data_IF_869397269847
#
_entry.id   IF_869397269847
#
_cell.length_a   1.000
_cell.length_b   1.000
_cell.length_c   1.000
_cell.angle_alpha   90.00
_cell.angle_beta   90.00
_cell.angle_gamma   90.00
#
_symmetry.space_group_name_H-M   'P 1'
#
loop_
_entity.id
_entity.type
_entity.pdbx_description
1 polymer ?
#
# COMPACT_ATOMS: atom_id res chain seq x y z
N UNK A 1 89.07 -14.89 41.79
CA UNK A 1 88.04 -14.36 43.03
C UNK A 1 88.45 -13.20 42.90
N UNK A 2 87.11 -12.35 43.07
CA UNK A 2 85.81 -12.40 43.31
C UNK A 2 84.84 -12.42 41.78
N UNK A 3 83.39 -12.23 42.32
CA UNK A 3 81.79 -12.78 42.63
C UNK A 3 80.89 -13.02 41.81
N UNK A 4 79.95 -13.87 42.18
CA UNK A 4 79.04 -14.40 41.49
C UNK A 4 77.80 -13.23 41.45
N UNK A 5 77.60 -12.52 41.00
CA UNK A 5 76.26 -12.13 41.26
C UNK A 5 74.77 -13.03 40.71
N UNK A 6 74.01 -13.10 41.91
CA UNK A 6 72.47 -14.00 41.62
C UNK A 6 71.75 -13.23 41.13
N UNK A 7 71.26 -13.30 40.30
CA UNK A 7 70.25 -12.40 39.18
C UNK A 7 68.75 -13.52 39.88
N UNK A 8 68.52 -12.08 41.24
CA UNK A 8 67.57 -12.52 42.02
C UNK A 8 66.52 -12.72 40.31
N UNK A 9 65.43 -13.70 40.36
CA UNK A 9 64.26 -13.89 39.30
C UNK A 9 63.07 -13.42 40.31
N UNK A 10 62.55 -12.40 39.97
CA UNK A 10 61.35 -11.61 40.16
C UNK A 10 60.12 -12.57 39.78
N UNK A 11 59.50 -12.60 41.14
CA UNK A 11 58.51 -13.07 41.39
C UNK A 11 57.03 -12.27 41.24
N UNK A 12 56.73 -12.03 39.89
CA UNK A 12 55.77 -10.65 39.96
C UNK A 12 55.33 -11.58 38.34
N UNK A 13 55.51 -12.00 37.36
CA UNK A 13 55.07 -12.94 36.55
C UNK A 13 53.60 -13.55 35.87
N UNK A 14 53.25 -14.48 37.51
CA UNK A 14 52.12 -15.62 37.21
C UNK A 14 50.67 -14.67 37.33
N UNK A 15 50.68 -13.91 38.52
CA UNK A 15 49.55 -12.86 38.91
C UNK A 15 49.33 -11.74 37.40
N UNK A 16 50.34 -11.65 36.80
CA UNK A 16 50.58 -10.32 35.61
C UNK A 16 49.93 -10.95 34.48
N UNK A 17 50.87 -12.20 34.12
CA UNK A 17 49.75 -12.80 33.00
C UNK A 17 48.44 -13.43 33.54
N UNK A 18 48.15 -14.04 34.46
CA UNK A 18 46.85 -14.57 34.85
C UNK A 18 45.40 -12.96 34.54
N UNK A 19 46.14 -12.12 35.05
CA UNK A 19 45.14 -10.89 34.59
C UNK A 19 45.20 -10.59 32.95
N UNK A 20 46.38 -10.82 32.31
CA UNK A 20 45.97 -10.72 30.89
C UNK A 20 45.78 -11.22 30.49
N UNK A 21 45.66 -12.61 30.87
CA UNK A 21 44.64 -13.71 29.96
C UNK A 21 43.41 -13.36 30.30
N UNK A 22 42.74 -13.19 31.08
CA UNK A 22 40.88 -12.88 31.56
C UNK A 22 40.65 -11.37 30.73
N UNK A 23 41.42 -10.87 30.73
CA UNK A 23 40.91 -9.75 30.36
C UNK A 23 40.92 -10.03 28.63
N UNK A 24 42.05 -10.93 27.78
CA UNK A 24 41.69 -11.39 27.12
C UNK A 24 40.25 -12.59 26.17
N UNK A 25 40.21 -13.13 27.65
CA UNK A 25 39.28 -14.47 27.24
C UNK A 25 37.66 -13.36 27.24
N UNK A 26 37.77 -12.22 28.59
CA UNK A 26 36.62 -11.43 28.74
C UNK A 26 36.88 -10.59 26.99
N UNK A 27 37.49 -10.03 26.75
CA UNK A 27 37.40 -9.66 25.51
C UNK A 27 36.80 -10.37 24.16
N UNK A 28 37.67 -11.53 24.05
CA UNK A 28 37.03 -12.61 22.98
C UNK A 28 35.59 -12.94 23.20
N UNK A 29 35.17 -13.18 24.45
CA UNK A 29 33.85 -13.42 24.76
C UNK A 29 32.61 -12.55 24.66
N UNK A 30 33.33 -10.78 24.22
CA UNK A 30 32.48 -9.79 24.18
C UNK A 30 32.21 -10.01 22.66
N UNK A 31 33.55 -9.82 21.59
CA UNK A 31 33.61 -9.79 20.05
C UNK A 31 33.35 -10.69 19.79
N UNK A 32 33.30 -12.16 19.76
CA UNK A 32 33.14 -13.50 19.03
C UNK A 32 31.88 -14.06 18.98
N UNK A 33 30.79 -13.69 20.13
CA UNK A 33 29.66 -14.82 19.65
C UNK A 33 28.72 -13.93 18.97
N UNK A 34 28.34 -13.97 17.80
CA UNK A 34 27.23 -13.55 16.90
C UNK A 34 26.30 -13.84 17.14
N UNK A 35 25.32 -13.37 18.04
CA UNK A 35 23.58 -13.52 18.68
C UNK A 35 22.88 -13.29 17.78
N UNK A 36 21.93 -13.84 16.87
CA UNK A 36 20.26 -13.58 15.97
C UNK A 36 20.05 -12.40 16.82
N UNK A 37 19.70 -11.30 16.68
CA UNK A 37 18.78 -10.38 16.43
C UNK A 37 18.03 -10.17 15.67
N UNK A 38 16.64 -10.09 15.83
CA UNK A 38 15.40 -9.57 14.99
C UNK A 38 15.30 -8.23 14.76
N UNK A 39 15.79 -7.61 13.64
CA UNK A 39 15.57 -6.59 13.75
C UNK A 39 13.90 -5.41 12.40
N UNK A 40 13.36 -4.83 12.79
CA UNK A 40 11.91 -4.57 12.45
C UNK A 40 12.48 -3.37 11.66
N UNK A 41 12.16 -3.21 10.01
CA UNK A 41 12.30 -2.44 9.22
C UNK A 41 10.84 -2.20 8.81
N UNK A 42 10.44 -0.97 7.93
CA UNK A 42 9.32 -0.53 7.33
C UNK A 42 9.81 -0.68 5.43
N UNK A 43 9.00 -1.11 4.89
CA UNK A 43 9.14 -1.41 3.48
C UNK A 43 8.24 -0.74 2.62
N UNK A 44 7.99 0.50 1.70
CA UNK A 44 6.94 0.73 1.25
C UNK A 44 6.81 -0.43 -0.01
N UNK A 45 5.79 -0.92 -0.32
CA UNK A 45 5.29 -1.92 -1.40
C UNK A 45 4.01 -1.06 -1.87
N UNK A 46 4.17 -1.06 -3.14
CA UNK A 46 2.86 -1.06 -4.38
C UNK A 46 1.50 -2.28 -3.66
N UNK A 47 0.40 -1.63 -4.00
CA UNK A 47 -0.60 -2.51 -3.53
C UNK A 47 -1.98 -1.97 -4.78
N UNK A 48 -2.54 -3.10 -5.17
CA UNK A 48 -3.45 -2.07 -6.12
C UNK A 48 -4.65 -2.54 -5.24
N UNK A 49 -5.51 -1.60 -5.73
CA UNK A 49 -7.31 -1.56 -5.45
C UNK A 49 -8.40 -0.52 -6.49
N UNK A 50 -9.25 -0.29 -5.80
CA UNK A 50 -9.87 0.18 -6.95
C UNK A 50 -10.30 1.81 -6.27
N UNK A 51 -10.51 2.71 -7.73
CA UNK A 51 -10.12 3.74 -7.29
C UNK A 51 -11.87 4.32 -6.40
N UNK A 52 -11.75 5.18 -5.86
CA UNK A 52 -12.60 5.46 -4.74
C UNK A 52 -13.34 6.86 -5.53
N UNK A 53 -14.72 6.70 -5.64
CA UNK A 53 -15.90 7.75 -6.08
C UNK A 53 -17.07 8.15 -5.35
N UNK A 54 -17.63 8.70 -5.94
CA UNK A 54 -19.06 9.11 -5.74
C UNK A 54 -20.11 9.50 -6.77
N UNK A 55 -21.24 8.87 -7.16
CA UNK A 55 -22.38 8.90 -7.60
C UNK A 55 -23.15 10.00 -7.28
N UNK A 56 -23.18 11.59 -7.67
CA UNK A 56 -23.69 12.62 -6.93
C UNK A 56 -25.10 12.49 -7.57
N UNK A 57 -25.51 12.42 -8.81
CA UNK A 57 -26.91 11.95 -9.44
C UNK A 57 -27.06 10.93 -10.46
N UNK A 58 -28.24 10.64 -10.35
CA UNK A 58 -28.51 9.73 -11.31
C UNK A 58 -29.86 10.22 -12.14
N UNK A 59 -30.00 10.33 -13.46
CA UNK A 59 -31.25 10.88 -13.82
C UNK A 59 -32.08 10.02 -15.35
N UNK A 60 -33.26 10.00 -15.14
CA UNK A 60 -33.75 9.36 -16.44
C UNK A 60 -34.58 10.54 -17.02
N UNK A 61 -34.21 10.80 -18.06
CA UNK A 61 -35.20 12.30 -18.87
C UNK A 61 -36.08 11.40 -20.37
N UNK A 62 -37.20 11.76 -20.24
CA UNK A 62 -37.85 11.88 -21.56
C UNK A 62 -37.29 13.03 -22.55
N UNK A 63 -37.07 12.37 -23.56
CA UNK A 63 -37.09 13.54 -24.88
C UNK A 63 -37.62 13.30 -26.14
N UNK A 64 -38.11 14.01 -27.22
CA UNK A 64 -39.03 14.00 -28.17
C UNK A 64 -38.09 14.94 -29.24
N UNK A 65 -38.03 14.22 -30.31
CA UNK A 65 -37.94 15.35 -31.56
C UNK A 65 -38.23 14.56 -32.91
N UNK A 66 -38.22 15.19 -34.11
CA UNK A 66 -39.28 15.09 -35.01
C UNK A 66 -38.09 13.72 -35.75
N UNK A 67 -37.01 13.41 -35.84
CA UNK A 67 -36.31 12.28 -36.43
C UNK A 67 -36.02 11.24 -36.13
N UNK A 68 -36.22 11.07 -34.47
CA UNK A 68 -36.73 9.95 -33.42
C UNK A 68 -37.27 9.81 -33.25
N UNK A 69 -38.94 10.39 -32.91
CA UNK A 69 -39.56 9.87 -31.91
C UNK A 69 -39.36 10.35 -30.83
N UNK A 70 -40.20 9.55 -29.77
CA UNK A 70 -39.97 9.58 -28.00
C UNK A 70 -38.90 8.63 -27.84
N UNK A 71 -37.66 9.73 -27.16
CA UNK A 71 -36.43 8.47 -26.71
C UNK A 71 -36.23 9.47 -24.93
N UNK A 72 -35.44 8.41 -24.28
CA UNK A 72 -35.14 8.78 -23.06
C UNK A 72 -33.75 9.01 -23.16
N UNK A 73 -33.15 9.89 -22.36
CA UNK A 73 -31.48 10.36 -21.88
C UNK A 73 -31.35 9.67 -20.29
N UNK A 74 -30.34 8.51 -20.02
CA UNK A 74 -30.03 8.20 -19.00
C UNK A 74 -28.71 9.19 -18.41
N UNK A 75 -28.54 9.80 -17.46
CA UNK A 75 -27.59 10.82 -17.44
C UNK A 75 -26.80 9.94 -16.08
N UNK A 76 -25.82 10.15 -15.66
CA UNK A 76 -25.06 9.88 -14.23
C UNK A 76 -23.70 10.23 -14.11
N UNK A 77 -24.04 10.87 -12.97
CA UNK A 77 -22.61 11.89 -12.67
C UNK A 77 -22.15 11.16 -11.66
N UNK A 78 -20.89 11.43 -11.83
CA UNK A 78 -19.26 10.47 -11.26
C UNK A 78 -18.71 11.81 -10.97
N UNK A 79 -18.31 11.90 -9.26
CA UNK A 79 -17.44 12.67 -8.80
C UNK A 79 -16.29 11.62 -8.59
N UNK A 80 -15.26 11.31 -9.10
CA UNK A 80 -13.69 11.09 -8.44
C UNK A 80 -13.43 11.63 -6.60
N UNK A 81 -13.28 10.82 -5.87
CA UNK A 81 -13.00 11.19 -4.98
C UNK A 81 -11.36 10.71 -4.72
N UNK A 82 -10.80 9.94 -5.30
CA UNK A 82 -9.72 9.62 -5.32
C UNK A 82 -8.16 10.52 -5.81
N UNK A 83 -7.29 10.13 -4.82
CA UNK A 83 -6.04 10.91 -5.25
C UNK A 83 -5.71 11.27 -6.52
N UNK A 84 -5.79 10.08 -7.38
CA UNK A 84 -5.72 9.66 -8.55
C UNK A 84 -6.82 9.56 -9.86
N UNK A 85 -6.27 10.23 -11.04
CA UNK A 85 -7.75 10.09 -11.94
C UNK A 85 -7.55 8.93 -12.54
N UNK A 86 -8.87 8.48 -13.46
CA UNK A 86 -8.64 7.23 -14.12
C UNK A 86 -10.10 7.06 -14.80
N UNK A 87 -10.09 6.00 -15.58
CA UNK A 87 -10.97 5.69 -16.46
C UNK A 87 -12.58 5.19 -15.62
N UNK A 88 -13.10 6.16 -15.46
CA UNK A 88 -14.34 5.03 -15.22
C UNK A 88 -15.56 4.62 -16.26
N UNK A 89 -16.25 3.62 -15.98
CA UNK A 89 -17.40 2.43 -17.01
C UNK A 89 -18.21 2.45 -16.50
N UNK A 90 -18.96 3.56 -17.35
CA UNK A 90 -21.09 3.24 -16.52
C UNK A 90 -21.58 2.45 -17.44
N UNK A 91 -22.28 1.46 -17.13
CA UNK A 91 -23.28 0.67 -18.03
C UNK A 91 -24.58 1.29 -17.13
N UNK A 92 -25.56 1.56 -18.23
CA UNK A 92 -26.80 1.95 -18.27
C UNK A 92 -27.09 1.07 -18.91
N UNK A 93 -28.64 0.49 -17.89
CA UNK A 93 -29.56 -0.63 -18.14
C UNK A 93 -31.09 -0.21 -18.71
N UNK A 94 -31.91 -0.03 -19.40
CA UNK A 94 -33.42 0.61 -19.68
C UNK A 94 -34.08 -0.84 -19.73
N UNK A 95 -35.10 -0.80 -18.63
CA UNK A 95 -36.07 -2.32 -18.15
C UNK A 95 -37.31 -1.82 -19.08
N UNK A 96 -38.15 -2.15 -19.54
CA UNK A 96 -39.51 -1.98 -19.85
C UNK A 96 -40.26 -3.06 -19.12
N UNK A 97 -41.30 -3.01 -19.25
CA UNK A 97 -43.00 -4.26 -18.79
C UNK A 97 -42.39 -5.54 -18.90
N UNK A 98 -41.61 -5.79 -19.77
CA UNK A 98 -41.10 -7.47 -20.77
C UNK A 98 -39.83 -7.75 -20.00
N UNK A 99 -39.38 -6.79 -19.49
CA UNK A 99 -37.64 -7.01 -19.24
C UNK A 99 -36.40 -6.05 -19.25
N UNK A 100 -35.33 -6.61 -19.72
CA UNK A 100 -34.34 -5.74 -20.23
C UNK A 100 -34.49 -4.87 -21.45
N UNK A 101 -34.38 -4.01 -22.04
CA UNK A 101 -34.82 -3.20 -23.13
C UNK A 101 -33.59 -2.93 -23.86
N UNK A 102 -32.55 -2.56 -23.39
CA UNK A 102 -31.68 -1.86 -23.71
C UNK A 102 -30.53 -1.41 -22.24
N UNK A 103 -28.96 -2.20 -23.36
CA UNK A 103 -27.92 -1.70 -22.47
C UNK A 103 -27.02 -0.82 -23.26
N UNK A 104 -26.57 -0.09 -22.33
CA UNK A 104 -25.35 1.09 -23.34
C UNK A 104 -24.08 1.01 -22.25
N UNK A 105 -23.05 1.30 -22.55
CA UNK A 105 -21.67 1.06 -22.00
C UNK A 105 -20.66 2.29 -22.64
N UNK A 106 -20.50 3.45 -21.74
CA UNK A 106 -19.87 4.91 -21.71
C UNK A 106 -18.61 4.35 -20.99
N UNK A 107 -17.49 4.97 -21.17
CA UNK A 107 -16.42 5.02 -20.35
C UNK A 107 -15.50 6.38 -20.60
N UNK A 108 -15.36 7.32 -19.05
CA UNK A 108 -14.61 8.45 -19.41
C UNK A 108 -13.67 8.70 -18.55
N UNK A 109 -12.25 9.37 -19.18
CA UNK A 109 -11.13 9.82 -17.86
C UNK A 109 -11.81 11.16 -16.96
N UNK A 110 -11.58 10.53 -15.32
CA UNK A 110 -11.99 11.87 -14.42
C UNK A 110 -10.56 11.82 -13.48
N UNK A 111 -10.00 13.14 -14.04
CA UNK A 111 -9.26 13.30 -13.29
C UNK A 111 -9.81 13.56 -11.61
N UNK A 112 -8.43 13.08 -10.67
CA UNK A 112 -8.81 13.46 -9.02
C UNK A 112 -9.55 14.56 -8.93
N UNK A 113 -10.68 14.26 -7.67
CA UNK A 113 -11.26 15.43 -7.33
C UNK A 113 -12.33 15.69 -8.46
N UNK A 114 -12.02 15.60 -9.97
CA UNK A 114 -13.41 16.08 -11.12
C UNK A 114 -14.42 15.47 -10.92
N UNK A 115 -15.75 15.85 -11.47
CA UNK A 115 -16.64 15.61 -11.61
C UNK A 115 -17.25 15.56 -13.29
N UNK A 116 -17.88 14.47 -13.43
CA UNK A 116 -18.04 13.83 -15.01
C UNK A 116 -19.58 13.76 -15.12
N UNK A 117 -20.33 13.73 -15.92
CA UNK A 117 -21.51 13.44 -16.27
C UNK A 117 -21.53 12.36 -17.49
N UNK A 118 -21.17 11.18 -17.80
CA UNK A 118 -21.55 10.47 -18.68
C UNK A 118 -23.34 9.91 -18.94
N UNK A 119 -23.50 10.23 -20.24
CA UNK A 119 -25.08 9.58 -20.97
C UNK A 119 -25.43 9.03 -22.03
N UNK A 120 -26.18 8.12 -21.84
CA UNK A 120 -26.95 7.13 -22.38
C UNK A 120 -28.17 7.16 -22.83
N UNK A 121 -28.65 7.43 -24.76
CA UNK A 121 -29.87 7.40 -25.21
C UNK A 121 -30.42 6.25 -25.82
N UNK A 122 -32.23 6.04 -25.48
CA UNK A 122 -32.96 4.76 -25.85
C UNK A 122 -33.61 5.57 -26.89
N UNK A 123 -33.78 5.05 -28.07
CA UNK A 123 -34.83 5.11 -28.58
C UNK A 123 -36.16 4.22 -27.70
N UNK A 124 -37.55 4.99 -27.42
CA UNK A 124 -38.50 4.48 -27.03
C UNK A 124 -39.78 5.15 -27.03
N UNK A 125 -41.11 4.18 -26.98
CA UNK A 125 -42.52 4.87 -27.66
C UNK A 125 -43.11 5.22 -26.20
N UNK A 126 -44.29 6.60 -26.87
CA UNK A 126 -44.89 6.99 -26.41
C UNK A 126 -45.57 6.45 -25.08
N UNK A 127 -45.49 6.48 -24.01
CA UNK A 127 -46.34 5.88 -23.26
C UNK A 127 -45.69 3.93 -22.74
N UNK A 128 -44.58 3.83 -23.21
CA UNK A 128 -43.79 3.03 -22.78
C UNK A 128 -43.69 2.89 -21.23
N UNK A 129 -43.81 1.97 -20.16
CA UNK A 129 -43.67 2.37 -18.86
C UNK A 129 -42.03 1.99 -18.41
N UNK A 130 -41.03 2.55 -18.38
CA UNK A 130 -39.81 1.75 -18.02
C UNK A 130 -38.44 2.75 -17.05
N UNK A 131 -38.19 1.45 -16.69
CA UNK A 131 -37.20 1.93 -15.59
C UNK A 131 -35.31 2.11 -15.59
N UNK A 132 -34.88 2.78 -15.32
CA UNK A 132 -33.46 3.20 -15.39
C UNK A 132 -32.54 2.46 -14.18
N UNK A 133 -32.02 1.04 -14.47
CA UNK A 133 -30.73 0.88 -13.98
C UNK A 133 -29.10 1.31 -14.07
N UNK A 134 -27.92 1.52 -13.32
CA UNK A 134 -26.77 2.01 -13.38
C UNK A 134 -25.86 1.13 -12.67
N UNK A 135 -24.59 0.71 -13.12
CA UNK A 135 -23.70 0.20 -12.69
C UNK A 135 -22.55 0.86 -12.94
N UNK A 136 -21.39 1.20 -12.08
CA UNK A 136 -19.84 1.43 -12.26
C UNK A 136 -19.24 1.08 -11.73
N UNK A 137 -18.11 0.57 -12.94
CA UNK A 137 -16.64 0.00 -12.69
C UNK A 137 -15.77 1.33 -12.97
N UNK A 138 -15.03 1.12 -11.39
CA UNK A 138 -14.31 2.31 -11.04
C UNK A 138 -12.44 1.16 -11.43
N UNK A 139 -11.63 2.07 -12.32
CA UNK A 139 -10.47 1.99 -12.92
C UNK A 139 -9.18 1.59 -11.07
N UNK A 140 -8.43 0.33 -11.44
CA UNK A 140 -7.56 0.18 -10.59
C UNK A 140 -6.64 1.03 -10.62
N UNK A 141 -6.14 1.66 -8.89
CA UNK A 141 -5.29 2.41 -8.65
C UNK A 141 -4.33 1.61 -7.35
N UNK A 142 -2.89 2.49 -8.24
CA UNK A 142 -1.72 1.47 -7.65
C UNK A 142 -1.47 2.66 -6.18
N UNK A 143 -1.64 2.15 -4.97
CA UNK A 143 -1.50 3.20 -3.78
C UNK A 143 0.26 2.33 -3.32
N UNK A 144 0.62 3.18 -2.42
CA UNK A 144 1.64 2.66 -1.64
C UNK A 144 1.24 2.27 -0.02
N UNK A 145 1.48 0.71 0.46
CA UNK A 145 1.45 0.41 1.72
C UNK A 145 2.55 0.17 2.55
N UNK A 146 2.85 0.96 3.67
CA UNK A 146 3.70 0.23 4.43
C UNK A 146 3.93 -0.96 5.07
N UNK A 147 4.61 -2.06 4.63
CA UNK A 147 4.29 -2.82 5.19
C UNK A 147 6.07 -3.19 6.46
N UNK A 148 5.60 -3.73 7.57
CA UNK A 148 6.70 -4.19 8.27
C UNK A 148 7.52 -5.76 7.97
N UNK A 149 8.75 -5.72 8.08
CA UNK A 149 9.47 -6.68 7.96
C UNK A 149 10.15 -7.12 8.94
N UNK A 150 10.61 -8.27 8.87
CA UNK A 150 11.40 -8.72 10.01
C UNK A 150 12.73 -9.32 9.37
N UNK A 151 14.10 -8.80 9.81
CA UNK A 151 15.19 -9.68 9.25
C UNK A 151 16.42 -9.98 10.69
N UNK A 152 16.72 -10.85 10.26
CA UNK A 152 17.91 -11.60 11.42
C UNK A 152 19.04 -10.18 11.25
N UNK A 153 20.11 -10.23 12.15
CA UNK A 153 20.93 -9.30 11.75
C UNK A 153 21.81 -10.39 12.55
N UNK A 154 22.83 -10.93 12.87
CA UNK A 154 23.96 -10.88 13.96
C UNK A 154 25.00 -9.87 14.31
N UNK A 155 24.91 -9.99 15.68
CA UNK A 155 25.37 -8.80 16.48
C UNK A 155 26.31 -8.92 17.44
N UNK A 156 27.43 -8.52 17.52
CA UNK A 156 28.17 -8.96 18.64
C UNK A 156 28.02 -8.89 20.23
N UNK A 157 27.94 -8.99 21.33
CA UNK A 157 27.14 -8.77 22.52
C UNK A 157 27.41 -7.44 22.66
N UNK A 158 28.79 -6.57 22.80
CA UNK A 158 29.27 -5.01 22.66
C UNK A 158 28.16 -4.37 22.11
N UNK A 159 27.50 -4.53 20.78
CA UNK A 159 26.72 -3.87 19.81
C UNK A 159 24.99 -3.91 20.38
N UNK A 160 25.16 -4.86 20.90
CA UNK A 160 23.47 -5.27 21.50
C UNK A 160 23.88 -4.16 22.53
N UNK A 161 24.71 -4.50 23.73
CA UNK A 161 24.84 -3.54 24.97
C UNK A 161 24.95 -1.88 24.36
N UNK A 162 25.64 -1.15 23.37
CA UNK A 162 25.67 -0.23 23.00
C UNK A 162 24.39 0.83 22.20
N UNK A 163 23.84 -0.28 21.11
CA UNK A 163 22.83 0.00 20.53
C UNK A 163 21.03 -0.42 21.04
N UNK A 164 20.83 -1.42 22.19
CA UNK A 164 20.08 -2.37 22.30
C UNK A 164 19.20 -1.30 22.90
N UNK A 165 19.30 0.26 23.91
CA UNK A 165 18.66 0.82 24.41
C UNK A 165 17.90 1.53 23.73
N UNK A 166 17.91 1.74 22.35
CA UNK A 166 17.43 2.93 21.35
C UNK A 166 15.84 2.58 20.77
N UNK A 167 15.91 1.39 21.16
CA UNK A 167 14.53 0.61 20.04
C UNK A 167 13.39 0.04 20.83
N UNK A 168 13.17 0.54 21.71
CA UNK A 168 11.73 0.84 22.10
C UNK A 168 11.18 2.00 22.34
#
# INVERSE_FOLDING_TARGET
MPASDEVKKSKHGPRLILRVIVIIVAVITLFIPMIPVEVTYTEVKPYERLATYKVVSATLTPGWDFERGVYHTFEVTIKNTDKYGGTFTVTFYLYDVNGLYGTETESEYIAAGATKTLKAEFDTKLGQDIRGEYSVSAPTAIDQRIVTKHKTVYKSIIEILIYGTEGT
#
